data_IF_113432955749
#
_entry.id   IF_113432955749
#
_cell.length_a   1.000
_cell.length_b   1.000
_cell.length_c   1.000
_cell.angle_alpha   90.00
_cell.angle_beta   90.00
_cell.angle_gamma   90.00
#
_symmetry.space_group_name_H-M   'P 1'
#
loop_
_entity.id
_entity.type
_entity.pdbx_description
1 polymer ?
#
# COMPACT_ATOMS: atom_id res chain seq x y z
N UNK A 1 -17.67 42.77 6.00
CA UNK A 1 -17.16 41.46 5.46
C UNK A 1 -18.07 40.43 5.86
N UNK A 2 -19.04 39.98 5.43
CA UNK A 2 -19.78 38.71 5.48
C UNK A 2 -19.02 37.86 5.85
N UNK A 3 -19.49 36.96 6.89
CA UNK A 3 -18.80 35.40 7.23
C UNK A 3 -19.46 34.84 6.25
N UNK A 4 -18.84 33.82 5.05
CA UNK A 4 -19.54 33.52 4.31
C UNK A 4 -19.98 31.67 4.88
N UNK A 5 -21.29 31.86 4.99
CA UNK A 5 -22.60 31.19 5.40
C UNK A 5 -22.67 29.79 5.95
N UNK A 6 -22.66 29.23 7.26
CA UNK A 6 -22.60 28.03 7.25
C UNK A 6 -22.90 27.20 6.71
N UNK A 7 -24.51 27.37 6.21
CA UNK A 7 -24.75 26.70 5.09
C UNK A 7 -24.02 26.36 3.87
N UNK A 8 -23.82 26.85 3.13
CA UNK A 8 -22.45 26.81 2.02
C UNK A 8 -21.86 25.79 2.32
N UNK A 9 -21.11 26.26 3.16
CA UNK A 9 -20.26 25.16 4.07
C UNK A 9 -20.46 23.86 4.03
N UNK A 10 -21.99 23.22 4.52
CA UNK A 10 -22.86 22.27 5.09
C UNK A 10 -23.08 21.69 4.09
N UNK A 11 -23.81 21.91 2.91
CA UNK A 11 -23.76 21.81 1.71
C UNK A 11 -23.21 21.53 0.86
N UNK A 12 -21.59 22.17 0.71
CA UNK A 12 -20.19 21.80 0.44
C UNK A 12 -20.06 20.36 0.67
N UNK A 13 -20.04 20.25 1.90
CA UNK A 13 -19.69 19.08 2.55
C UNK A 13 -20.30 17.69 2.76
N UNK A 14 -22.08 17.83 2.11
CA UNK A 14 -22.89 17.00 1.78
C UNK A 14 -22.85 16.63 0.50
N UNK A 15 -22.20 17.76 -0.26
CA UNK A 15 -21.99 17.64 -1.91
C UNK A 15 -20.75 16.54 -2.53
N UNK A 16 -20.02 16.70 -1.14
CA UNK A 16 -18.51 16.20 -1.36
C UNK A 16 -18.95 14.68 -1.04
N UNK A 17 -20.03 14.50 0.13
CA UNK A 17 -20.22 13.04 0.59
C UNK A 17 -20.76 12.47 -0.60
N UNK A 18 -21.31 13.25 -1.30
CA UNK A 18 -22.15 12.71 -2.54
C UNK A 18 -21.53 12.20 -4.35
N UNK A 19 -20.12 11.70 -4.00
CA UNK A 19 -19.36 12.01 -5.04
C UNK A 19 -18.89 10.65 -4.94
N UNK A 20 -19.54 9.60 -5.51
CA UNK A 20 -18.93 8.20 -5.48
C UNK A 20 -17.81 7.85 -5.78
N UNK A 21 -16.92 8.68 -6.53
CA UNK A 21 -15.81 8.17 -6.49
C UNK A 21 -14.66 9.30 -6.02
N UNK A 22 -13.57 8.62 -5.51
CA UNK A 22 -13.16 9.83 -4.24
C UNK A 22 -11.61 10.45 -5.24
N UNK A 23 -11.37 11.71 -4.97
CA UNK A 23 -10.34 12.35 -5.50
C UNK A 23 -9.44 12.85 -4.46
N UNK A 24 -8.29 12.37 -5.63
CA UNK A 24 -6.61 12.24 -4.99
C UNK A 24 -6.44 13.57 -4.81
N UNK A 25 -7.01 14.35 -5.55
CA UNK A 25 -6.31 16.00 -6.13
C UNK A 25 -5.51 16.53 -4.78
N UNK A 26 -6.68 16.46 -3.64
CA UNK A 26 -5.83 16.92 -2.50
C UNK A 26 -4.84 16.58 -1.31
N UNK A 27 -4.64 15.09 -2.12
CA UNK A 27 -3.71 14.73 -1.63
C UNK A 27 -2.22 15.01 -2.40
N UNK A 28 -2.59 15.06 -3.67
CA UNK A 28 -1.47 15.30 -4.40
C UNK A 28 -0.63 16.82 -4.57
N UNK A 29 -1.77 17.82 -3.77
CA UNK A 29 -1.20 19.07 -3.43
C UNK A 29 0.01 19.48 -2.18
N UNK A 30 0.59 17.63 -1.24
CA UNK A 30 1.65 17.96 -0.80
C UNK A 30 2.71 18.20 -1.77
N UNK A 31 3.34 18.97 -1.78
CA UNK A 31 4.83 18.60 -2.78
C UNK A 31 5.66 18.01 -1.83
N UNK A 32 5.49 18.18 -0.39
CA UNK A 32 6.78 17.42 0.49
C UNK A 32 6.71 15.94 0.41
N UNK A 33 5.70 15.61 0.39
CA UNK A 33 5.11 14.15 0.44
C UNK A 33 6.02 13.26 -0.76
N UNK A 34 5.90 11.41 -0.79
CA UNK A 34 7.20 10.74 -1.44
C UNK A 34 5.44 9.75 -1.65
N UNK A 35 5.17 9.41 -0.36
CA UNK A 35 4.27 8.39 -0.46
C UNK A 35 2.95 8.93 0.03
N UNK A 36 2.17 8.74 -0.80
CA UNK A 36 0.14 8.73 -1.04
C UNK A 36 -0.01 7.79 -0.26
N UNK A 37 -1.07 7.13 0.89
CA UNK A 37 -1.65 5.85 0.83
C UNK A 37 -3.23 6.13 1.02
N UNK A 38 -4.15 5.36 0.27
CA UNK A 38 -4.93 5.48 0.46
C UNK A 38 -5.61 3.88 0.61
N UNK A 39 -6.71 4.21 2.38
CA UNK A 39 -6.82 3.09 2.71
C UNK A 39 -8.63 3.06 2.96
N UNK A 40 -9.15 1.99 3.27
CA UNK A 40 -10.40 2.12 3.31
C UNK A 40 -10.95 2.44 2.65
N UNK A 41 -12.06 2.70 2.35
CA UNK A 41 -13.05 2.83 1.57
C UNK A 41 -13.14 2.48 0.17
N UNK A 42 -13.63 0.46 0.29
CA UNK A 42 -14.46 0.01 -0.69
C UNK A 42 -15.38 0.76 -1.84
N UNK A 43 -14.93 0.14 -2.86
CA UNK A 43 -16.08 0.51 -4.02
C UNK A 43 -15.40 2.48 -4.24
N UNK A 44 -14.62 3.21 -2.96
CA UNK A 44 -14.38 4.48 -3.86
C UNK A 44 -14.12 4.84 -4.95
N UNK A 45 -14.03 3.82 -6.11
CA UNK A 45 -12.89 4.13 -6.59
C UNK A 45 -11.19 4.47 -6.95
N UNK A 46 -10.90 4.03 -5.93
CA UNK A 46 -9.34 4.50 -5.27
C UNK A 46 -7.99 4.37 -6.73
N UNK A 47 -8.14 2.96 -6.81
CA UNK A 47 -7.68 2.34 -7.93
C UNK A 47 -7.90 3.38 -9.59
N UNK A 48 -9.08 3.17 -9.76
CA UNK A 48 -9.81 4.15 -10.82
C UNK A 48 -9.19 5.91 -10.72
N UNK A 49 -9.48 6.07 -10.03
CA UNK A 49 -8.79 7.69 -9.64
C UNK A 49 -7.51 7.96 -9.66
N UNK A 50 -6.68 6.48 -9.90
CA UNK A 50 -4.88 6.46 -9.70
C UNK A 50 -4.79 6.32 -11.43
N UNK A 51 -5.63 5.48 -11.79
CA UNK A 51 -5.14 5.53 -13.01
C UNK A 51 -5.87 6.65 -13.67
N UNK A 52 -6.45 6.93 -13.79
CA UNK A 52 -7.02 8.33 -14.72
C UNK A 52 -5.86 9.63 -14.40
N UNK A 53 -5.44 9.71 -13.50
CA UNK A 53 -4.61 10.70 -13.29
C UNK A 53 -3.13 10.24 -14.02
N UNK A 54 -2.66 9.04 -13.70
CA UNK A 54 -1.59 8.54 -14.96
C UNK A 54 -2.13 8.75 -16.53
N UNK A 55 -2.89 7.97 -16.67
CA UNK A 55 -3.25 8.39 -17.60
C UNK A 55 -3.36 9.60 -18.39
N UNK A 56 -3.78 10.43 -17.57
CA UNK A 56 -3.49 12.40 -18.05
C UNK A 56 -2.23 12.85 -17.47
N UNK A 57 -1.45 12.40 -16.94
CA UNK A 57 -0.16 12.17 -17.03
C UNK A 57 0.76 11.89 -17.98
N UNK A 58 0.18 10.94 -18.74
CA UNK A 58 0.95 10.06 -20.15
C UNK A 58 0.47 11.12 -20.79
N UNK A 59 -0.77 11.53 -21.25
CA UNK A 59 -1.24 12.27 -22.30
C UNK A 59 -0.88 13.75 -22.47
N UNK A 60 -0.35 14.63 -21.43
CA UNK A 60 0.10 15.87 -21.30
C UNK A 60 1.24 15.83 -21.10
N UNK A 61 1.80 15.26 -20.80
CA UNK A 61 3.39 15.30 -20.42
C UNK A 61 4.37 13.96 -20.74
N UNK A 62 3.88 13.05 -21.63
CA UNK A 62 4.38 11.55 -21.67
C UNK A 62 4.89 10.67 -20.82
N UNK A 63 4.88 11.34 -19.29
CA UNK A 63 4.92 10.29 -18.59
C UNK A 63 4.59 9.14 -18.06
N UNK A 64 5.72 7.99 -18.53
CA UNK A 64 5.21 7.03 -18.07
C UNK A 64 5.10 6.69 -16.64
N UNK A 65 4.43 5.18 -15.93
CA UNK A 65 4.27 5.20 -14.76
C UNK A 65 4.37 3.78 -14.86
N UNK A 66 5.04 2.88 -13.18
CA UNK A 66 4.69 1.45 -13.10
C UNK A 66 3.90 1.45 -11.92
N UNK A 67 2.68 0.38 -12.29
CA UNK A 67 2.08 -0.68 -11.29
C UNK A 67 2.84 -1.53 -10.96
N UNK A 68 2.80 -1.58 -9.46
CA UNK A 68 3.00 -3.11 -8.62
C UNK A 68 2.01 -3.56 -8.08
N UNK A 69 2.04 -4.86 -7.91
CA UNK A 69 1.18 -5.85 -7.58
C UNK A 69 1.65 -6.92 -6.38
N UNK A 70 1.05 -7.41 -5.81
CA UNK A 70 1.71 -8.40 -4.46
C UNK A 70 2.41 -9.58 -5.35
N UNK A 71 1.58 -10.16 -6.09
CA UNK A 71 1.75 -11.40 -6.97
C UNK A 71 2.23 -11.44 -8.33
N UNK A 72 2.41 -11.76 -9.19
CA UNK A 72 2.44 -12.44 -10.84
C UNK A 72 1.51 -12.74 -11.05
N UNK A 73 0.35 -13.37 -10.42
CA UNK A 73 -0.71 -14.16 -10.81
C UNK A 73 -1.19 -12.85 -11.12
N UNK A 74 -1.47 -11.65 -10.31
CA UNK A 74 -1.93 -10.59 -9.97
C UNK A 74 -1.56 -9.65 -10.97
N UNK A 75 -0.23 -9.61 -10.69
CA UNK A 75 0.36 -9.08 -12.56
C UNK A 75 -0.70 -9.25 -13.77
N UNK A 76 -0.31 -10.36 -13.95
CA UNK A 76 -0.32 -11.33 -15.41
C UNK A 76 -2.25 -10.84 -15.40
N UNK A 77 -3.07 -10.94 -14.53
CA UNK A 77 -4.54 -10.72 -15.18
C UNK A 77 -4.81 -9.29 -15.49
N UNK A 78 -3.64 -8.05 -14.60
CA UNK A 78 -3.84 -6.35 -15.28
C UNK A 78 -3.27 -6.78 -16.65
N UNK A 79 -2.27 -7.24 -16.98
CA UNK A 79 -1.99 -7.45 -18.61
C UNK A 79 -2.36 -8.11 -19.36
N UNK A 80 -3.57 -9.23 -19.06
CA UNK A 80 -4.30 -9.58 -20.01
C UNK A 80 -4.99 -8.49 -20.80
N UNK A 81 -5.67 -9.24 -22.03
CA UNK A 81 -6.06 -8.75 -23.17
C UNK A 81 -5.20 -7.02 -23.21
N UNK A 82 -4.52 -7.12 -24.11
CA UNK A 82 -3.89 -5.79 -23.68
C UNK A 82 -4.09 -4.56 -22.88
N UNK A 83 -3.76 -5.35 -21.67
CA UNK A 83 -3.79 -4.30 -20.10
C UNK A 83 -5.53 -3.74 -20.22
N UNK A 84 -6.56 -4.60 -20.28
CA UNK A 84 -7.65 -3.99 -20.21
C UNK A 84 -8.25 -4.11 -18.85
N UNK A 85 -7.76 -4.73 -17.72
CA UNK A 85 -8.32 -5.16 -16.36
C UNK A 85 -7.15 -4.05 -15.73
N UNK A 86 -6.24 -3.36 -16.25
CA UNK A 86 -5.24 -1.81 -15.55
C UNK A 86 -6.28 -0.82 -15.94
N UNK A 87 -6.36 -0.22 -17.68
CA UNK A 87 -6.96 0.75 -17.53
C UNK A 87 -8.23 0.12 -18.40
N UNK A 88 -9.28 0.85 -17.31
CA UNK A 88 -10.48 0.58 -17.91
C UNK A 88 -11.15 1.39 -18.99
N UNK A 89 -12.09 0.89 -19.47
CA UNK A 89 -12.78 0.81 -20.89
C UNK A 89 -13.07 2.29 -20.60
N UNK A 90 -13.43 3.03 -20.38
CA UNK A 90 -14.02 4.49 -19.99
C UNK A 90 -13.02 5.39 -20.15
N UNK A 91 -11.69 5.19 -19.37
CA UNK A 91 -10.81 6.07 -19.07
C UNK A 91 -10.15 5.55 -20.90
N UNK A 92 -9.63 4.65 -21.26
CA UNK A 92 -9.07 4.43 -22.41
C UNK A 92 -9.88 5.54 -23.49
N UNK A 93 -11.24 5.44 -23.65
CA UNK A 93 -11.82 5.91 -24.18
C UNK A 93 -11.83 7.73 -24.10
N UNK A 94 -11.52 8.08 -23.31
CA UNK A 94 -11.55 9.09 -22.61
C UNK A 94 -10.19 9.84 -23.30
N UNK A 95 -9.39 9.29 -23.20
CA UNK A 95 -8.07 9.74 -23.57
C UNK A 95 -7.51 8.97 -24.89
N UNK A 96 -8.52 8.22 -25.67
CA UNK A 96 -8.18 7.35 -27.08
C UNK A 96 -7.36 6.91 -26.78
N UNK A 97 -6.95 6.03 -26.29
CA UNK A 97 -6.01 5.00 -25.52
C UNK A 97 -5.78 3.56 -26.51
N UNK A 98 -4.78 3.53 -27.26
CA UNK A 98 -4.74 1.94 -28.04
C UNK A 98 -3.82 1.56 -27.48
N UNK A 99 -4.14 -0.09 -26.91
CA UNK A 99 -2.73 -0.45 -25.99
C UNK A 99 -2.39 -1.57 -26.51
N UNK A 100 -1.59 -2.24 -26.57
CA UNK A 100 0.19 -3.04 -26.65
C UNK A 100 0.52 -3.69 -25.69
N UNK A 101 0.49 -5.26 -25.13
CA UNK A 101 1.24 -5.79 -23.97
C UNK A 101 2.39 -6.42 -24.62
N UNK A 102 3.36 -6.61 -24.26
CA UNK A 102 4.92 -7.30 -24.07
C UNK A 102 5.18 -7.22 -23.05
N UNK A 103 5.68 -8.00 -22.45
CA UNK A 103 6.14 -8.65 -21.16
C UNK A 103 5.19 -8.03 -20.07
N UNK A 104 6.29 -7.79 -19.37
CA UNK A 104 5.78 -6.57 -18.26
C UNK A 104 4.82 -4.97 -18.34
N UNK A 105 5.51 -4.82 -19.71
CA UNK A 105 5.52 -3.60 -20.71
C UNK A 105 3.82 -3.49 -21.53
N UNK A 106 3.64 -2.28 -20.92
CA UNK A 106 2.38 -2.06 -21.83
C UNK A 106 2.68 -0.35 -22.31
N UNK A 107 2.43 -0.84 -23.54
CA UNK A 107 2.86 0.21 -24.99
C UNK A 107 1.48 0.41 -25.66
N UNK A 108 1.49 1.89 -25.42
CA UNK A 108 1.04 2.36 -26.51
C UNK A 108 1.23 2.84 -27.88
N UNK A 109 0.04 2.14 -28.79
CA UNK A 109 0.15 2.28 -30.12
C UNK A 109 0.17 3.58 -30.72
N UNK A 110 1.39 4.45 -31.13
CA UNK A 110 1.04 5.56 -31.92
C UNK A 110 0.67 5.76 -33.50
N UNK A 111 0.82 4.59 -34.04
CA UNK A 111 0.47 4.56 -35.49
C UNK A 111 0.31 3.17 -35.82
N UNK A 112 -0.61 2.66 -36.50
CA UNK A 112 -0.95 1.64 -37.00
C UNK A 112 -1.21 1.81 -38.77
N UNK A 113 -0.16 0.01 -39.23
CA UNK A 113 -0.64 0.31 -40.87
C UNK A 113 -2.52 0.28 -41.27
N UNK A 114 -2.87 0.76 -41.95
CA UNK A 114 -4.93 0.84 -42.75
C UNK A 114 -3.69 0.19 -43.69
N UNK A 115 -5.10 -0.88 -43.65
CA UNK A 115 -5.36 -2.08 -45.08
C UNK A 115 -6.51 -1.10 -45.73
N UNK A 116 -6.48 -1.65 -47.11
CA UNK A 116 -7.55 -0.96 -47.34
C UNK A 116 -7.59 -2.04 -48.31
N UNK A 117 -9.49 -2.29 -49.03
CA UNK A 117 -9.65 -3.62 -50.41
C UNK A 117 -9.00 -3.14 -51.57
N UNK A 118 -9.51 -3.88 -52.16
CA UNK A 118 -8.84 -3.50 -54.08
C UNK A 118 -9.52 -2.21 -54.29
N UNK A 119 -10.70 -1.52 -53.70
CA UNK A 119 -11.52 -0.03 -54.17
C UNK A 119 -10.68 0.61 -53.59
N UNK A 120 -10.14 0.43 -52.58
CA UNK A 120 -9.59 1.77 -51.63
C UNK A 120 -10.17 2.06 -50.26
N UNK A 121 -11.32 0.93 -49.98
CA UNK A 121 -11.54 1.37 -48.84
C UNK A 121 -10.77 0.87 -47.79
N UNK A 122 -11.18 1.36 -46.40
CA UNK A 122 -10.35 1.23 -45.25
C UNK A 122 -11.07 0.11 -44.63
N UNK A 123 -10.56 -0.88 -44.50
CA UNK A 123 -10.85 -2.45 -43.98
C UNK A 123 -10.77 -2.40 -42.76
N UNK A 124 -9.50 -2.35 -42.11
CA UNK A 124 -8.63 -2.94 -40.98
C UNK A 124 -7.48 -2.42 -40.64
N UNK A 125 -7.05 -2.04 -39.43
CA UNK A 125 -5.66 -1.83 -38.91
C UNK A 125 -5.20 -2.90 -39.02
N UNK A 126 -3.41 -2.79 -39.77
CA UNK A 126 -2.83 -3.94 -39.70
C UNK A 126 -1.41 -3.92 -38.59
N UNK A 127 -0.44 -4.23 -39.19
CA UNK A 127 0.69 -4.09 -38.04
C UNK A 127 1.36 -2.66 -37.11
N UNK A 128 1.57 -2.42 -35.84
CA UNK A 128 2.53 -1.64 -35.11
C UNK A 128 3.29 -1.07 -36.13
N UNK A 129 2.89 0.33 -36.38
CA UNK A 129 4.49 0.94 -36.77
C UNK A 129 4.95 1.37 -36.26
N UNK A 130 4.34 2.10 -35.18
CA UNK A 130 5.25 3.18 -34.35
C UNK A 130 4.08 3.12 -32.57
N UNK A 131 5.30 2.71 -31.41
CA UNK A 131 4.54 2.38 -30.02
C UNK A 131 5.42 3.24 -29.46
N UNK A 132 5.15 3.54 -27.79
CA UNK A 132 5.62 4.17 -26.87
C UNK A 132 5.65 3.35 -25.93
N UNK A 133 6.53 2.78 -25.00
CA UNK A 133 6.24 2.47 -23.17
C UNK A 133 5.21 3.46 -22.54
N UNK A 134 4.48 3.05 -22.26
CA UNK A 134 3.09 4.08 -21.37
C UNK A 134 3.37 3.36 -20.19
N UNK A 135 3.18 2.10 -19.66
CA UNK A 135 3.62 1.88 -18.17
C UNK A 135 4.34 -0.01 -18.03
N UNK A 136 5.13 0.13 -16.77
CA UNK A 136 5.64 -1.19 -16.43
C UNK A 136 4.31 -2.11 -15.85
N UNK A 137 3.74 -2.92 -15.51
CA UNK A 137 3.44 -3.60 -14.45
C UNK A 137 4.07 -4.71 -13.63
N UNK A 138 4.40 -4.73 -13.03
CA UNK A 138 5.45 -5.64 -11.49
C UNK A 138 5.06 -6.40 -10.65
N UNK A 139 5.55 -7.39 -10.53
CA UNK A 139 4.73 -8.13 -9.22
C UNK A 139 6.42 -8.08 -8.11
N UNK A 140 6.35 -7.66 -6.92
CA UNK A 140 6.54 -7.96 -5.95
C UNK A 140 6.89 -8.99 -5.28
N UNK A 141 6.48 -10.29 -5.45
CA UNK A 141 6.75 -11.57 -5.76
C UNK A 141 7.95 -12.04 -5.84
N UNK A 142 8.41 -11.21 -7.45
CA UNK A 142 9.18 -11.79 -7.90
C UNK A 142 10.23 -10.84 -8.57
N UNK A 143 10.59 -9.61 -7.44
CA UNK A 143 11.59 -8.09 -7.34
C UNK A 143 12.84 -8.59 -7.77
N UNK A 144 13.59 -9.67 -7.13
CA UNK A 144 14.54 -10.23 -7.36
C UNK A 144 15.13 -10.74 -8.95
N UNK A 145 14.12 -11.22 -9.91
CA UNK A 145 14.35 -11.09 -10.82
C UNK A 145 14.69 -9.94 -11.78
N UNK A 146 14.06 -8.68 -11.37
CA UNK A 146 14.41 -7.62 -11.77
C UNK A 146 15.53 -7.17 -11.54
N UNK A 147 16.30 -7.70 -10.35
CA UNK A 147 17.96 -6.97 -9.98
C UNK A 147 18.73 -7.18 -11.47
N UNK A 148 19.60 -5.98 -11.69
CA UNK A 148 20.26 -5.96 -12.98
C UNK A 148 18.98 -5.47 -14.07
N UNK A 149 18.09 -5.59 -13.79
CA UNK A 149 17.38 -4.72 -15.14
C UNK A 149 17.77 -3.44 -15.07
N UNK A 150 17.66 -3.11 -16.56
CA UNK A 150 17.63 -1.41 -16.78
C UNK A 150 16.45 -0.24 -16.72
N UNK A 151 16.27 -0.87 -15.24
CA UNK A 151 14.63 0.52 -15.14
C UNK A 151 14.99 1.69 -14.87
N UNK A 152 15.94 2.03 -14.18
CA UNK A 152 16.28 3.26 -13.98
C UNK A 152 16.70 3.61 -15.42
N UNK A 153 16.23 4.65 -15.75
CA UNK A 153 16.49 5.86 -16.42
C UNK A 153 17.25 7.47 -15.96
N UNK A 154 18.94 7.47 -16.68
CA UNK A 154 19.63 8.67 -15.59
C UNK A 154 18.63 9.82 -16.27
N UNK A 155 18.84 9.72 -17.52
CA UNK A 155 18.28 11.13 -17.81
C UNK A 155 16.87 11.49 -18.05
N UNK A 156 16.16 10.75 -17.16
CA UNK A 156 15.13 11.27 -16.64
C UNK A 156 14.85 12.13 -15.78
N UNK A 157 15.83 12.27 -15.72
CA UNK A 157 15.99 13.44 -14.08
C UNK A 157 16.61 14.76 -15.09
N UNK A 158 16.92 14.78 -16.27
CA UNK A 158 17.55 16.10 -17.13
C UNK A 158 15.79 16.92 -17.36
N UNK A 159 15.03 16.29 -18.03
CA UNK A 159 13.57 16.33 -18.35
C UNK A 159 12.81 17.03 -17.05
N UNK A 160 12.85 18.58 -16.58
CA UNK A 160 11.62 18.91 -15.69
C UNK A 160 10.56 18.87 -15.47
N UNK A 161 9.85 17.97 -16.48
CA UNK A 161 9.08 17.72 -16.94
C UNK A 161 8.56 15.90 -16.24
N UNK A 162 9.62 15.39 -16.04
CA UNK A 162 9.40 13.83 -15.80
C UNK A 162 9.45 13.56 -14.28
N UNK A 163 8.71 12.27 -14.03
CA UNK A 163 8.33 12.25 -13.02
C UNK A 163 8.03 10.48 -12.89
N UNK A 164 8.57 10.12 -11.46
CA UNK A 164 8.88 8.61 -11.34
C UNK A 164 7.12 8.33 -10.47
N UNK A 165 6.14 8.29 -11.39
CA UNK A 165 4.62 7.76 -10.70
C UNK A 165 4.60 6.40 -10.87
N UNK A 166 4.62 5.78 -9.15
CA UNK A 166 4.59 4.30 -9.34
C UNK A 166 3.11 4.68 -7.60
N UNK A 167 2.70 3.59 -8.76
CA UNK A 167 1.51 2.88 -7.68
C UNK A 167 1.35 1.33 -7.31
N UNK A 168 1.51 0.82 -5.98
CA UNK A 168 1.79 0.04 -5.39
C UNK A 168 -0.10 -0.86 -5.02
N UNK A 169 -0.71 -1.05 -5.91
CA UNK A 169 -1.89 -1.35 -6.02
C UNK A 169 -2.16 -3.01 -4.41
N UNK A 170 -3.06 -2.48 -3.85
CA UNK A 170 -3.49 -4.11 -3.21
C UNK A 170 -2.45 -4.27 -2.48
N UNK A 171 -1.83 -3.29 -1.46
CA UNK A 171 -0.66 -3.46 -0.78
C UNK A 171 -0.95 -4.44 0.75
N UNK A 172 -2.43 -5.38 0.93
CA UNK A 172 -2.57 -5.96 1.93
C UNK A 172 -2.81 -7.49 1.28
N UNK A 173 -2.75 -8.56 2.10
CA UNK A 173 -2.67 -9.78 1.31
C UNK A 173 -4.29 -10.05 1.72
N UNK A 174 -4.64 -10.65 1.28
CA UNK A 174 -6.16 -10.96 1.31
C UNK A 174 -5.85 -12.02 2.57
N UNK A 175 -6.96 -12.38 3.52
CA UNK A 175 -6.42 -12.85 4.97
C UNK A 175 -6.19 -14.54 4.71
N UNK A 176 -6.64 -15.46 3.82
CA UNK A 176 -6.26 -16.78 3.07
C UNK A 176 -5.49 -16.61 2.45
N UNK A 177 -4.39 -15.87 2.09
CA UNK A 177 -3.46 -15.72 0.97
C UNK A 177 -2.12 -16.23 1.61
N UNK A 178 -1.35 -17.19 0.96
CA UNK A 178 0.05 -17.80 1.82
C UNK A 178 0.88 -16.76 1.20
N UNK A 179 1.46 -16.93 3.12
CA UNK A 179 2.47 -16.00 3.14
C UNK A 179 3.96 -16.27 2.83
N UNK A 180 4.08 -16.18 1.40
CA UNK A 180 5.43 -16.52 0.64
C UNK A 180 6.00 -15.79 0.70
N UNK A 181 6.36 -14.50 1.07
CA UNK A 181 7.31 -13.00 0.73
C UNK A 181 6.92 -12.26 1.70
N UNK A 182 8.00 -11.38 2.57
CA UNK A 182 7.92 -10.27 3.53
C UNK A 182 7.47 -9.08 2.08
N UNK A 183 6.37 -8.28 2.16
CA UNK A 183 6.16 -7.32 1.02
C UNK A 183 6.66 -6.18 1.25
N UNK A 184 7.08 -5.58 2.61
CA UNK A 184 8.17 -4.49 2.83
C UNK A 184 9.11 -4.78 2.45
N UNK A 185 9.89 -5.67 2.85
CA UNK A 185 11.03 -5.77 1.68
C UNK A 185 11.39 -5.83 0.43
N UNK A 186 10.37 -6.87 -0.09
CA UNK A 186 10.34 -6.71 -1.46
C UNK A 186 9.81 -5.14 -2.37
N UNK A 187 8.96 -4.66 -1.12
CA UNK A 187 8.38 -3.30 -2.05
C UNK A 187 9.65 -2.37 -1.76
N UNK A 188 10.15 -2.43 -0.93
CA UNK A 188 11.50 -1.78 -0.61
C UNK A 188 12.36 -1.72 -1.49
N UNK A 189 13.43 -3.17 -2.09
CA UNK A 189 14.10 -3.21 -3.01
C UNK A 189 13.63 -2.98 -4.68
N UNK A 190 12.32 -3.11 -4.35
CA UNK A 190 11.79 -2.51 -6.41
C UNK A 190 11.90 -1.26 -5.95
N UNK A 191 11.72 -0.63 -5.10
CA UNK A 191 11.23 1.31 -5.45
C UNK A 191 13.26 1.33 -5.44
N UNK A 192 14.13 0.51 -4.60
CA UNK A 192 15.42 0.99 -5.30
C UNK A 192 15.84 0.63 -6.64
N UNK A 193 14.95 -0.23 -6.97
CA UNK A 193 15.86 -0.65 -8.03
C UNK A 193 15.16 0.25 -9.16
N UNK A 194 14.14 0.85 -9.21
CA UNK A 194 12.79 1.55 -9.94
C UNK A 194 13.66 3.11 -9.89
N UNK A 195 14.28 3.99 -8.68
CA UNK A 195 14.53 4.73 -8.61
C UNK A 195 15.77 4.87 -8.29
N UNK A 196 16.37 4.18 -7.64
CA UNK A 196 17.82 4.25 -7.06
C UNK A 196 17.74 4.94 -5.81
N UNK A 197 18.86 5.99 -5.68
CA UNK A 197 19.04 6.86 -4.73
C UNK A 197 17.73 8.58 -5.01
N UNK A 198 17.65 8.36 -5.99
CA UNK A 198 16.31 9.27 -6.63
C UNK A 198 15.66 9.81 -5.45
N UNK A 199 15.33 10.75 -5.39
CA UNK A 199 14.79 11.88 -3.84
C UNK A 199 13.67 12.82 -4.43
N UNK A 200 13.72 13.33 -5.52
CA UNK A 200 13.57 14.38 -6.07
C UNK A 200 12.32 13.89 -7.36
N UNK A 201 10.97 14.48 -7.87
CA UNK A 201 10.08 14.12 -8.41
C UNK A 201 9.48 12.81 -8.78
N UNK A 202 9.45 12.39 -7.36
CA UNK A 202 8.79 10.90 -7.22
C UNK A 202 7.89 11.28 -6.33
N UNK A 203 6.72 10.25 -6.79
CA UNK A 203 5.28 9.94 -6.12
C UNK A 203 4.83 8.31 -5.77
N UNK A 204 4.45 8.11 -4.95
CA UNK A 204 4.35 6.69 -4.38
C UNK A 204 3.56 6.69 -3.88
N UNK A 205 2.26 6.22 -4.71
CA UNK A 205 0.79 6.18 -4.30
C UNK A 205 0.79 4.56 -3.95
N UNK A 206 0.27 4.31 -2.65
CA UNK A 206 -0.13 2.81 -2.15
C UNK A 206 -1.62 2.91 -2.09
N UNK A 207 -2.48 2.04 -2.31
CA UNK A 207 -3.59 1.16 -2.39
C UNK A 207 -4.09 0.35 -1.72
N UNK A 208 -4.84 0.65 -0.28
CA UNK A 208 -5.21 -0.83 0.13
C UNK A 208 -6.18 -0.49 0.83
N UNK A 209 -6.88 -2.02 1.16
CA UNK A 209 -8.12 -1.85 2.06
C UNK A 209 -8.08 -2.19 3.55
N UNK A 210 -9.19 -1.49 4.36
CA UNK A 210 -8.68 -1.90 6.04
C UNK A 210 -8.84 -3.61 6.05
N UNK A 211 -7.73 -3.48 6.90
CA UNK A 211 -7.93 -5.43 6.94
C UNK A 211 -7.56 -5.21 8.82
N UNK A 212 -7.44 -5.98 9.70
CA UNK A 212 -7.45 -6.28 10.91
C UNK A 212 -6.25 -6.27 11.06
N UNK A 213 -5.31 -6.89 9.85
CA UNK A 213 -4.06 -6.60 10.20
C UNK A 213 -3.09 -5.77 9.42
N UNK A 214 -2.01 -5.35 10.37
CA UNK A 214 -1.81 -4.00 10.29
C UNK A 214 -1.07 -4.09 8.88
N UNK A 215 -1.19 -3.85 7.61
CA UNK A 215 -0.28 -3.51 6.41
C UNK A 215 1.21 -3.71 6.63
N UNK A 216 1.93 -4.35 6.22
CA UNK A 216 3.37 -4.56 6.86
C UNK A 216 4.01 -3.24 6.37
N UNK A 217 2.99 -2.94 5.26
CA UNK A 217 3.86 -0.98 5.24
C UNK A 217 3.66 -0.18 5.97
N UNK A 218 2.22 -0.13 6.53
CA UNK A 218 1.72 0.54 7.89
C UNK A 218 2.99 0.47 8.34
N UNK A 219 3.02 -0.61 8.98
CA UNK A 219 4.21 -0.75 9.87
C UNK A 219 5.22 -0.04 9.93
N UNK A 220 5.78 0.06 8.19
CA UNK A 220 7.04 0.68 8.28
C UNK A 220 6.71 2.15 8.57
N UNK A 221 5.78 2.73 8.59
CA UNK A 221 5.57 3.80 8.88
C UNK A 221 5.55 4.19 9.87
N UNK A 222 5.73 2.89 11.01
CA UNK A 222 5.40 3.36 12.49
C UNK A 222 3.89 4.33 13.26
N UNK A 223 2.85 3.85 12.31
CA UNK A 223 1.85 4.50 12.02
C UNK A 223 0.73 3.53 11.17
N UNK A 224 -0.85 3.36 12.22
CA UNK A 224 -2.06 2.49 11.97
C UNK A 224 -2.88 4.03 12.43
N UNK A 225 -3.88 4.58 11.74
CA UNK A 225 -4.75 5.07 12.01
C UNK A 225 -6.08 4.48 12.67
N UNK A 226 -6.09 4.82 13.82
CA UNK A 226 -7.63 4.55 14.48
C UNK A 226 -8.57 5.56 14.14
N UNK A 227 -8.67 7.07 13.38
CA UNK A 227 -10.30 7.13 12.97
C UNK A 227 -10.38 7.58 11.45
N UNK A 228 -11.11 7.74 10.97
CA UNK A 228 -11.23 8.25 9.47
C UNK A 228 -10.51 9.73 9.12
N UNK A 229 -9.59 9.73 8.30
CA UNK A 229 -9.13 11.03 8.03
C UNK A 229 -8.35 11.03 7.16
N UNK A 230 -7.39 12.33 6.69
CA UNK A 230 -6.24 12.91 6.50
C UNK A 230 -4.98 12.69 7.56
N UNK A 231 -4.10 11.86 7.82
CA UNK A 231 -3.08 11.61 8.82
C UNK A 231 -1.57 12.44 7.47
N UNK A 232 -0.73 13.01 8.33
CA UNK A 232 0.59 13.95 7.92
C UNK A 232 1.72 13.18 8.87
N UNK A 233 2.84 12.16 8.18
CA UNK A 233 3.61 12.01 8.65
C UNK A 233 4.89 12.69 7.89
N UNK A 234 4.89 13.79 8.19
CA UNK A 234 6.16 14.66 7.56
C UNK A 234 7.64 14.23 7.82
N UNK A 235 8.08 13.58 8.80
CA UNK A 235 9.60 13.19 9.29
C UNK A 235 9.67 11.84 7.86
N UNK A 236 8.27 11.16 7.68
CA UNK A 236 8.52 9.94 6.93
C UNK A 236 7.91 10.40 5.60
N UNK A 237 7.48 11.95 5.27
CA UNK A 237 7.35 12.35 3.87
C UNK A 237 5.85 11.69 3.22
N UNK A 238 5.08 11.07 4.20
CA UNK A 238 4.04 10.11 3.90
C UNK A 238 2.86 10.88 4.33
N UNK A 239 1.91 11.10 3.33
CA UNK A 239 0.21 11.46 3.82
C UNK A 239 -0.62 10.66 3.43
N UNK A 240 -1.53 9.93 4.43
CA UNK A 240 -2.16 8.53 4.38
C UNK A 240 -3.61 9.19 4.56
N UNK A 241 -4.36 8.91 3.67
CA UNK A 241 -5.89 8.85 3.83
C UNK A 241 -6.44 7.69 4.32
N UNK A 242 -7.63 7.81 5.24
CA UNK A 242 -8.14 7.00 5.59
C UNK A 242 -9.47 6.78 5.83
N UNK A 243 -10.02 6.91 4.20
CA UNK A 243 -11.18 7.11 3.87
C UNK A 243 -12.87 6.17 4.25
N UNK A 244 -13.34 7.28 5.05
CA UNK A 244 -14.58 6.75 5.17
C UNK A 244 -15.82 5.46 4.43
N UNK A 245 -16.46 4.37 4.35
CA UNK A 245 -17.24 4.42 3.26
C UNK A 245 -18.41 5.05 3.24
N UNK A 246 -18.87 5.40 1.86
CA UNK A 246 -19.92 6.21 1.73
C UNK A 246 -21.36 5.98 2.09
N UNK A 247 -22.31 6.64 2.39
CA UNK A 247 -23.46 6.41 2.88
C UNK A 247 -24.38 5.48 1.82
N UNK A 248 -24.04 5.88 0.50
CA UNK A 248 -24.33 4.76 -1.11
C UNK A 248 -23.98 3.32 -0.65
N UNK A 249 -22.53 3.29 -0.23
CA UNK A 249 -21.72 1.95 -0.56
C UNK A 249 -22.48 1.66 0.84
N UNK A 250 -22.62 1.63 2.12
CA UNK A 250 -23.13 1.09 3.13
C UNK A 250 -25.09 0.60 2.58
N UNK A 251 -25.85 1.66 2.25
CA UNK A 251 -27.06 0.84 1.67
C UNK A 251 -27.17 0.17 0.59
N UNK A 252 -26.17 -0.01 -0.59
CA UNK A 252 -25.93 -0.89 -1.60
C UNK A 252 -25.35 -1.94 -1.18
N UNK A 253 -24.52 -2.51 -0.14
CA UNK A 253 -24.29 -3.65 0.51
C UNK A 253 -25.15 -4.18 1.34
N UNK A 254 -26.50 -3.06 1.76
CA UNK A 254 -27.65 -4.70 2.59
C UNK A 254 -28.45 -5.46 1.68
N UNK A 255 -28.31 -6.33 2.59
CA UNK A 255 -28.61 -7.54 1.46
C UNK A 255 -28.14 -8.00 0.45
N UNK A 256 -27.00 -8.07 0.43
CA UNK A 256 -25.94 -8.60 -0.24
C UNK A 256 -25.34 -9.81 0.07
N UNK A 257 -24.88 -10.77 -0.82
CA UNK A 257 -24.77 -12.08 -0.03
C UNK A 257 -23.34 -12.27 1.10
N UNK A 258 -22.64 -10.98 1.17
CA UNK A 258 -21.59 -10.42 2.21
C UNK A 258 -22.18 -10.14 3.20
N UNK A 259 -22.98 -9.16 2.94
CA UNK A 259 -23.83 -8.69 4.68
C UNK A 259 -24.76 -10.00 5.27
N UNK A 260 -25.23 -10.59 4.34
CA UNK A 260 -25.76 -12.30 4.90
C UNK A 260 -24.82 -12.78 5.51
N UNK A 261 -23.91 -13.22 4.79
CA UNK A 261 -22.79 -14.44 4.95
C UNK A 261 -21.82 -13.80 6.63
N UNK A 262 -21.06 -12.71 6.40
CA UNK A 262 -20.27 -12.50 6.95
C UNK A 262 -20.81 -10.30 7.13
N UNK A 263 -21.58 -10.36 7.83
CA UNK A 263 -21.69 -8.85 8.26
C UNK A 263 -20.64 -8.01 8.93
N UNK A 264 -20.20 -8.65 9.46
CA UNK A 264 -18.93 -8.11 10.73
C UNK A 264 -17.78 -8.30 10.00
N UNK A 265 -17.29 -8.82 8.88
CA UNK A 265 -15.66 -8.76 8.69
C UNK A 265 -15.51 -7.58 8.14
N UNK A 266 -14.16 -6.88 8.43
CA UNK A 266 -13.68 -6.22 8.58
C UNK A 266 -13.20 -5.70 6.93
N UNK A 267 -12.85 -6.37 6.08
CA UNK A 267 -12.75 -6.01 4.75
C UNK A 267 -14.18 -5.67 4.10
N UNK A 268 -15.23 -5.70 5.15
CA UNK A 268 -16.61 -5.07 4.06
C UNK A 268 -17.01 -4.07 5.17
N UNK A 269 -16.85 -3.66 6.48
CA UNK A 269 -17.13 -3.13 7.34
C UNK A 269 -15.88 -1.73 7.05
N UNK A 270 -15.39 -1.66 6.45
CA UNK A 270 -14.20 -0.97 6.13
C UNK A 270 -13.28 -0.16 7.40
N UNK A 271 -14.15 -0.63 8.66
CA UNK A 271 -13.62 0.01 9.78
C UNK A 271 -12.81 -1.27 10.73
N UNK A 272 -11.33 -0.58 10.96
CA UNK A 272 -10.46 -1.51 11.72
C UNK A 272 -11.13 -1.66 13.17
N UNK A 273 -11.48 -2.71 13.35
CA UNK A 273 -11.83 -3.01 15.15
C UNK A 273 -10.79 -3.67 15.65
N UNK A 274 -9.77 -2.46 16.38
CA UNK A 274 -8.47 -2.95 16.97
C UNK A 274 -9.08 -2.94 18.32
N UNK A 275 -8.40 -4.28 19.34
CA UNK A 275 -8.73 -4.48 20.30
C UNK A 275 -7.72 -3.73 21.13
N UNK A 276 -8.48 -2.52 21.71
CA UNK A 276 -7.46 -1.62 22.51
C UNK A 276 -7.18 -2.07 23.75
N UNK A 277 -7.83 -3.89 24.47
CA UNK A 277 -7.51 -3.69 25.86
C UNK A 277 -6.02 -4.19 25.95
N UNK A 278 -5.40 -4.28 24.97
CA UNK A 278 -4.21 -4.59 25.33
C UNK A 278 -2.92 -3.20 25.20
N UNK A 279 -3.88 -2.07 24.88
CA UNK A 279 -3.13 -0.82 25.10
C UNK A 279 -2.70 -0.25 26.15
N UNK A 280 -1.65 -0.29 26.86
CA UNK A 280 -1.25 0.51 27.68
C UNK A 280 -1.10 2.47 27.71
N UNK A 281 -1.83 3.15 28.17
CA UNK A 281 -2.14 4.43 28.31
C UNK A 281 -1.27 4.96 29.45
N UNK A 282 -0.48 4.06 30.72
CA UNK A 282 0.08 4.86 31.65
C UNK A 282 1.59 5.10 31.13
N UNK A 283 2.05 5.55 32.22
CA UNK A 283 3.36 6.49 32.18
C UNK A 283 4.86 5.25 32.38
N UNK A 284 4.98 5.09 31.34
CA UNK A 284 6.76 3.82 31.28
C UNK A 284 7.36 4.30 32.89
N UNK A 285 7.64 3.49 33.25
CA UNK A 285 8.38 4.10 34.67
C UNK A 285 9.85 2.87 34.78
N UNK A 286 10.09 1.87 34.69
CA UNK A 286 11.01 0.86 34.77
C UNK A 286 11.14 0.33 33.95
N UNK A 287 12.32 0.22 32.94
CA UNK A 287 13.05 -1.11 31.83
C UNK A 287 12.87 -2.16 32.59
N UNK A 288 12.46 -3.42 32.55
CA UNK A 288 12.59 -4.69 33.20
C UNK A 288 13.29 -5.81 32.62
N UNK A 289 12.87 -5.93 31.31
CA UNK A 289 13.47 -7.14 30.03
C UNK A 289 13.39 -6.09 28.88
N UNK A 290 15.05 -6.84 27.97
CA UNK A 290 15.22 -6.46 26.58
C UNK A 290 14.72 -7.83 26.08
N UNK A 291 13.69 -7.98 25.01
CA UNK A 291 13.12 -9.09 24.54
C UNK A 291 13.74 -9.10 23.01
N UNK A 292 14.32 -9.62 22.55
CA UNK A 292 15.57 -9.38 21.03
C UNK A 292 15.00 -10.98 20.05
N UNK A 293 14.31 -10.76 18.86
CA UNK A 293 13.81 -11.66 18.17
C UNK A 293 15.12 -11.90 16.90
N UNK A 294 15.86 -10.83 17.02
CA UNK A 294 17.21 -10.70 15.62
C UNK A 294 18.26 -10.10 16.45
N UNK A 295 19.18 -9.99 15.84
CA UNK A 295 20.60 -9.39 15.99
C UNK A 295 20.27 -7.69 15.51
N UNK A 296 19.27 -7.32 14.80
CA UNK A 296 19.06 -5.97 14.38
C UNK A 296 17.93 -5.25 15.48
N UNK A 297 18.19 -4.09 16.02
CA UNK A 297 17.27 -3.33 16.96
C UNK A 297 16.38 -2.85 16.80
N UNK A 298 15.62 -3.27 15.04
CA UNK A 298 14.45 -3.09 14.85
C UNK A 298 13.25 -4.10 15.36
N UNK A 299 13.84 -4.89 15.45
CA UNK A 299 13.37 -6.47 16.19
C UNK A 299 13.26 -6.79 17.55
N UNK A 300 13.95 -5.57 18.22
CA UNK A 300 13.90 -5.38 20.10
C UNK A 300 13.19 -4.77 20.33
N UNK A 301 12.41 -5.22 21.63
CA UNK A 301 11.35 -4.50 22.60
C UNK A 301 11.60 -4.34 24.28
N UNK A 302 11.31 -3.61 24.86
CA UNK A 302 11.78 -3.38 25.89
C UNK A 302 10.24 -3.60 26.95
N UNK A 303 10.65 -4.30 27.65
CA UNK A 303 9.02 -4.56 28.68
C UNK A 303 9.18 -3.90 29.91
N UNK A 304 8.49 -3.07 30.19
CA UNK A 304 8.39 -2.19 31.29
C UNK A 304 7.38 -2.43 32.37
N UNK A 305 7.56 -1.98 33.60
CA UNK A 305 6.98 -2.08 34.66
C UNK A 305 6.27 -3.76 34.99
N UNK A 306 7.18 -4.78 34.53
CA UNK A 306 7.15 -5.83 34.13
C UNK A 306 5.92 -6.16 33.18
N UNK A 307 5.15 -5.68 32.76
CA UNK A 307 3.92 -5.78 31.55
C UNK A 307 3.88 -5.19 30.37
N UNK A 308 4.50 -3.90 30.15
CA UNK A 308 4.07 -3.24 28.83
C UNK A 308 4.99 -3.33 28.30
N UNK A 309 5.04 -3.63 27.06
CA UNK A 309 6.30 -3.54 25.98
C UNK A 309 6.05 -2.71 25.19
N UNK A 310 7.08 -2.06 24.97
CA UNK A 310 7.52 -0.95 24.01
C UNK A 310 8.43 -1.59 23.09
N UNK A 311 8.59 -0.18 21.86
CA UNK A 311 9.49 -0.78 20.85
C UNK A 311 10.79 -0.30 21.44
N UNK A 312 12.30 -0.88 21.20
CA UNK A 312 13.25 -0.73 22.28
C UNK A 312 13.74 0.86 21.73
N UNK A 313 14.44 1.50 22.26
CA UNK A 313 15.03 2.77 21.92
C UNK A 313 16.07 3.27 23.28
N UNK A 314 16.65 2.27 23.43
CA UNK A 314 18.17 2.28 23.69
C UNK A 314 18.06 2.04 25.11
N UNK A 315 17.26 1.08 25.67
CA UNK A 315 16.97 1.17 27.45
C UNK A 315 18.09 -0.42 27.76
N UNK A 316 18.07 0.14 29.18
CA UNK A 316 19.25 -1.15 29.50
C UNK A 316 18.60 -2.39 30.33
N UNK A 317 18.60 -3.75 30.22
CA UNK A 317 17.77 -4.36 30.92
C UNK A 317 18.11 -5.80 31.17
N UNK A 318 17.75 -6.37 31.33
CA UNK A 318 17.89 -8.02 31.36
C UNK A 318 17.65 -8.47 29.65
N UNK A 319 18.66 -9.30 29.13
CA UNK A 319 17.91 -9.36 27.60
C UNK A 319 17.50 -11.10 27.52
N UNK A 320 16.22 -11.05 26.81
CA UNK A 320 16.10 -12.44 26.43
C UNK A 320 15.84 -12.81 25.03
N UNK A 321 16.81 -13.34 25.12
CA UNK A 321 16.68 -14.04 23.51
C UNK A 321 15.84 -14.44 22.99
N UNK A 322 14.88 -14.49 22.23
CA UNK A 322 13.61 -15.57 21.65
C UNK A 322 14.26 -16.19 20.54
N UNK A 323 15.46 -16.68 20.05
CA UNK A 323 16.00 -17.28 18.63
C UNK A 323 17.55 -17.63 19.66
N UNK A 324 18.00 -18.63 19.08
CA UNK A 324 19.29 -19.08 19.43
C UNK A 324 20.35 -18.52 17.93
N UNK A 325 21.42 -18.56 18.49
CA UNK A 325 22.44 -17.66 17.72
C UNK A 325 22.23 -15.79 17.28
N UNK A 326 21.77 -15.37 18.44
CA UNK A 326 22.12 -13.94 17.96
C UNK A 326 23.02 -12.93 19.52
N UNK A 327 23.86 -13.66 19.48
CA UNK A 327 25.56 -12.54 20.26
C UNK A 327 24.41 -12.71 21.78
N UNK A 328 23.18 -13.64 22.01
CA UNK A 328 22.96 -13.60 23.42
C UNK A 328 22.69 -15.11 23.93
N UNK A 329 22.93 -14.84 25.37
CA UNK A 329 22.43 -16.17 26.08
C UNK A 329 21.18 -16.67 25.42
N UNK A 330 20.50 -17.83 25.40
CA UNK A 330 19.29 -18.40 25.01
C UNK A 330 19.14 -19.27 25.87
N UNK A 331 17.67 -19.36 26.02
CA UNK A 331 16.65 -20.78 26.77
C UNK A 331 15.79 -20.39 26.50
N UNK A 332 15.42 -22.00 26.42
CA UNK A 332 14.30 -22.15 25.72
C UNK A 332 13.13 -22.01 26.64
N UNK A 333 13.42 -22.14 27.78
CA UNK A 333 12.28 -21.54 29.16
C UNK A 333 12.20 -20.51 29.08
N UNK A 334 13.12 -19.63 29.22
CA UNK A 334 12.80 -17.94 29.11
C UNK A 334 11.57 -17.42 27.88
N UNK A 335 12.06 -18.39 26.32
CA UNK A 335 11.44 -17.81 25.28
C UNK A 335 9.69 -18.25 25.52
N UNK A 336 9.78 -19.45 25.99
CA UNK A 336 8.17 -20.13 26.18
C UNK A 336 8.04 -19.52 27.40
N UNK A 337 8.42 -19.12 28.08
CA UNK A 337 7.58 -18.12 29.14
C UNK A 337 6.67 -17.19 28.44
N UNK A 338 7.64 -16.08 27.75
CA UNK A 338 7.27 -14.99 27.00
C UNK A 338 6.27 -15.15 26.01
N UNK A 339 6.74 -16.43 25.22
CA UNK A 339 5.22 -17.13 24.14
C UNK A 339 4.03 -17.29 25.10
N UNK A 340 4.31 -18.25 26.37
CA UNK A 340 2.73 -17.93 27.14
C UNK A 340 2.66 -16.35 27.79
N UNK A 341 3.31 -15.63 27.92
CA UNK A 341 2.66 -14.23 28.06
C UNK A 341 1.89 -13.71 27.11
N UNK A 342 2.48 -13.77 26.30
CA UNK A 342 1.91 -13.70 25.03
C UNK A 342 0.47 -14.30 24.65
N UNK A 343 0.21 -15.30 24.49
CA UNK A 343 -0.93 -16.24 24.55
C UNK A 343 -1.97 -16.01 25.47
N UNK A 344 -1.36 -15.70 26.67
CA UNK A 344 -2.70 -15.19 28.13
C UNK A 344 -2.75 -14.17 27.76
N UNK A 345 -2.49 -13.00 26.91
CA UNK A 345 -2.70 -11.95 27.25
C UNK A 345 -1.91 -11.16 28.49
N UNK A 346 -0.97 -11.74 29.09
CA UNK A 346 -0.39 -11.19 30.41
C UNK A 346 0.21 -9.55 29.85
N UNK A 347 0.70 -9.65 28.72
CA UNK A 347 1.35 -8.42 28.36
C UNK A 347 0.07 -7.51 27.44
N UNK A 348 0.59 -6.09 27.64
CA UNK A 348 -0.09 -5.07 27.48
C UNK A 348 1.19 -4.36 26.64
N UNK A 349 0.43 -3.10 25.88
CA UNK A 349 1.64 -2.90 24.93
C UNK A 349 1.46 -1.30 24.71
N UNK A 350 2.57 -0.37 24.01
CA UNK A 350 2.35 0.92 24.84
C UNK A 350 1.30 1.52 23.39
N UNK A 351 1.63 0.94 22.11
CA UNK A 351 0.77 1.15 20.99
C UNK A 351 0.18 -0.31 20.28
N UNK A 352 -0.84 0.04 19.33
CA UNK A 352 -1.77 -1.15 18.63
C UNK A 352 -0.24 -1.50 17.60
N UNK A 353 0.60 -0.37 17.23
CA UNK A 353 1.74 -1.21 16.27
C UNK A 353 2.83 -1.69 17.21
N UNK A 354 3.40 -1.52 18.23
CA UNK A 354 4.23 -2.61 18.54
C UNK A 354 3.36 -3.91 19.12
N UNK A 355 2.48 -3.94 19.25
CA UNK A 355 1.60 -5.31 19.36
C UNK A 355 1.50 -5.93 18.33
N UNK A 356 1.16 -5.79 17.27
CA UNK A 356 1.63 -6.01 15.87
C UNK A 356 2.79 -6.21 15.30
N UNK A 357 3.87 -5.90 15.66
CA UNK A 357 5.20 -5.72 15.63
C UNK A 357 5.57 -7.20 15.91
N UNK A 358 5.03 -6.84 17.89
CA UNK A 358 5.66 -8.25 18.25
C UNK A 358 4.95 -9.57 17.68
N UNK A 359 3.64 -9.22 17.79
CA UNK A 359 2.90 -10.72 17.24
C UNK A 359 3.22 -10.96 15.89
N UNK A 360 3.97 -10.25 14.66
CA UNK A 360 5.14 -10.77 13.76
C UNK A 360 6.07 -11.37 14.03
N UNK A 361 7.28 -11.21 14.83
CA UNK A 361 8.06 -11.33 14.96
C UNK A 361 8.43 -12.98 16.07
N UNK A 362 7.16 -12.78 17.32
CA UNK A 362 6.43 -13.97 17.61
C UNK A 362 6.14 -15.62 16.51
N UNK A 363 5.45 -14.88 15.44
CA UNK A 363 4.98 -15.74 13.88
C UNK A 363 5.90 -16.73 13.51
N UNK A 364 6.91 -15.32 13.71
CA UNK A 364 8.01 -16.18 12.69
C UNK A 364 8.92 -17.48 13.55
N UNK A 365 8.85 -17.15 15.28
CA UNK A 365 9.18 -18.60 15.96
C UNK A 365 8.63 -19.97 15.61
N UNK A 366 7.51 -19.98 15.41
CA UNK A 366 6.58 -20.88 15.62
C UNK A 366 7.69 -21.56 13.90
N UNK A 367 7.38 -22.95 14.12
CA UNK A 367 7.90 -23.83 13.43
C UNK A 367 6.75 -24.09 12.20
N UNK A 368 7.27 -23.84 11.16
CA UNK A 368 6.40 -23.71 10.03
C UNK A 368 6.21 -25.17 9.63
N UNK A 369 4.65 -25.51 9.93
CA UNK A 369 4.15 -26.61 9.67
C UNK A 369 4.47 -27.06 8.29
#
# INVERSE_FOLDING_TARGET
MSRPNLAKKLEKKKAKLNYEWYSIRSMLGYSWALFLMLLGGREAGKSYTVTDFFCRQWRKYERPFYWLRLTETSQMKLLNNNAEKLIDPDIRRKYNLDLFVRGDGVYEVLEREKVYDSEGKFVRYGKILRKKLMARVLALSTFYNDKGSGLFDKDFLDDPNMYYNICLDEMNREQSEKRSFDILYAFTNQLENLVRSTKTRLRVICIGNTLEEASDILCAFNFLPEEFGRYKLKKKRCVIDYIEPSEAYKNRRKGTIADILMPNASTFTNEIKTDESLVYKGRLTKPSAIIKFARGKENWFTVWDSKCVAQYNGEKGTTIAMRPYIDELFSAELRDSMIKMFDTRSFLFRNLITFKMFQKNLEILKPRK
#
